data_IF_416724050167
#
_entry.id   IF_416724050167
#
_cell.length_a   1.000
_cell.length_b   1.000
_cell.length_c   1.000
_cell.angle_alpha   90.00
_cell.angle_beta   90.00
_cell.angle_gamma   90.00
#
_symmetry.space_group_name_H-M   'P 1'
#
loop_
_entity.id
_entity.type
_entity.pdbx_description
1 polymer ?
#
# COMPACT_ATOMS: atom_id res chain seq x y z
N UNK A 1 -0.30 -28.17 8.57
CA UNK A 1 -0.01 -27.04 8.61
C UNK A 1 -0.91 -25.74 9.21
N UNK A 2 -0.29 -25.37 9.59
CA UNK A 2 -1.04 -24.13 10.70
C UNK A 2 -0.81 -22.91 9.73
N UNK A 3 -1.77 -22.55 9.05
CA UNK A 3 -2.28 -21.15 8.34
C UNK A 3 -1.66 -20.11 9.37
N UNK A 4 -0.29 -19.66 8.78
CA UNK A 4 0.47 -18.53 9.37
C UNK A 4 -0.73 -17.27 8.68
N UNK A 5 -1.55 -17.40 9.16
CA UNK A 5 -2.21 -15.53 9.35
C UNK A 5 -1.68 -15.00 10.27
N UNK A 6 -1.23 -13.69 10.19
CA UNK A 6 -1.20 -12.93 11.01
C UNK A 6 -2.14 -12.67 11.87
N UNK A 7 -2.34 -12.60 13.04
CA UNK A 7 -3.48 -11.82 13.80
C UNK A 7 -3.89 -10.21 13.07
N UNK A 8 -5.30 -10.22 13.43
CA UNK A 8 -6.19 -8.93 12.53
C UNK A 8 -5.17 -7.76 13.13
N UNK A 9 -4.67 -6.92 12.43
CA UNK A 9 -4.41 -5.93 12.76
C UNK A 9 -5.32 -5.09 13.53
N UNK A 10 -5.12 -4.19 14.82
CA UNK A 10 -5.45 -3.18 15.56
C UNK A 10 -4.89 -2.05 14.92
N UNK A 11 -3.96 -1.72 14.89
CA UNK A 11 -2.86 -0.51 14.52
C UNK A 11 -2.59 -0.27 13.14
N UNK A 12 -2.08 0.86 12.69
CA UNK A 12 -1.49 1.30 11.43
C UNK A 12 0.08 0.38 11.24
N UNK A 13 0.73 0.37 12.35
CA UNK A 13 1.96 0.06 12.50
C UNK A 13 1.92 -1.35 12.64
N UNK A 14 0.59 -2.36 12.57
CA UNK A 14 0.75 -3.44 12.48
C UNK A 14 0.44 -3.66 11.07
N UNK A 15 -0.40 -3.28 10.94
CA UNK A 15 -0.76 -3.56 8.96
C UNK A 15 0.45 -2.88 8.35
N UNK A 16 1.49 -2.12 8.93
CA UNK A 16 2.39 -1.91 7.96
C UNK A 16 3.24 -2.75 7.87
N UNK A 17 3.48 -3.54 9.29
CA UNK A 17 4.70 -4.70 9.47
C UNK A 17 4.20 -6.11 8.75
N UNK A 18 2.53 -6.32 8.66
CA UNK A 18 2.11 -7.53 7.52
C UNK A 18 2.70 -7.23 6.02
N UNK A 19 2.45 -5.77 5.91
CA UNK A 19 3.16 -5.45 4.26
C UNK A 19 4.24 -5.73 4.00
N UNK A 20 5.32 -5.63 4.93
CA UNK A 20 6.64 -5.77 4.78
C UNK A 20 7.36 -6.73 5.15
N UNK A 21 6.60 -7.76 5.71
CA UNK A 21 6.52 -9.33 5.83
C UNK A 21 6.20 -10.04 4.33
N UNK A 22 4.95 -9.63 3.51
CA UNK A 22 5.17 -10.02 2.56
C UNK A 22 5.36 -9.55 1.65
N UNK A 23 5.85 -8.40 0.99
CA UNK A 23 5.64 -7.57 0.23
C UNK A 23 7.27 -6.98 0.25
N UNK A 24 8.06 -7.20 -0.96
CA UNK A 24 9.74 -6.06 -1.12
C UNK A 24 9.48 -4.84 -0.91
N UNK A 25 10.58 -4.07 -0.47
CA UNK A 25 10.38 -2.97 0.05
C UNK A 25 10.80 -2.20 -1.41
N UNK A 26 9.79 -1.54 -1.93
CA UNK A 26 9.83 -0.23 -2.36
C UNK A 26 11.32 0.13 -2.62
N UNK A 27 11.54 0.61 -3.88
CA UNK A 27 13.13 1.41 -3.52
C UNK A 27 12.72 2.85 -4.34
N UNK A 28 13.59 3.96 -4.16
CA UNK A 28 13.77 5.31 -4.72
C UNK A 28 14.85 4.65 -6.21
N UNK A 29 15.29 5.79 -7.08
CA UNK A 29 16.28 5.64 -7.76
C UNK A 29 17.42 5.63 -7.46
N UNK A 30 17.77 6.42 -5.93
CA UNK A 30 19.53 5.70 -5.41
C UNK A 30 19.11 4.62 -4.45
N UNK A 31 18.68 3.61 -4.62
CA UNK A 31 18.31 2.34 -3.82
C UNK A 31 17.70 2.55 -2.43
N UNK A 32 17.67 3.79 -2.18
CA UNK A 32 16.97 3.71 -0.50
C UNK A 32 15.54 3.27 -0.47
N UNK A 33 15.11 2.96 0.58
CA UNK A 33 13.76 2.42 0.91
C UNK A 33 13.20 3.55 0.14
N UNK A 34 11.60 3.40 -0.26
CA UNK A 34 10.62 4.16 0.06
C UNK A 34 9.85 4.55 1.12
N UNK A 35 9.32 5.78 1.15
CA UNK A 35 8.39 5.86 2.42
C UNK A 35 7.52 4.86 1.99
N UNK A 36 6.98 3.53 2.62
CA UNK A 36 5.18 3.19 3.25
C UNK A 36 4.69 4.20 3.89
N UNK A 37 3.23 4.77 3.55
CA UNK A 37 2.62 5.31 4.15
C UNK A 37 1.71 4.71 4.31
N UNK A 38 0.47 4.57 5.45
CA UNK A 38 -0.52 4.07 5.82
C UNK A 38 -2.11 4.41 6.03
N UNK A 39 -3.03 4.52 5.34
CA UNK A 39 -4.48 5.40 5.65
C UNK A 39 -5.34 3.98 6.24
N UNK A 40 -5.51 4.54 7.67
CA UNK A 40 -6.21 3.63 8.49
C UNK A 40 -7.98 4.04 7.64
N UNK A 41 -8.72 3.10 7.48
CA UNK A 41 -10.15 2.99 6.91
C UNK A 41 -11.40 2.15 7.67
N UNK A 42 -12.15 2.21 7.76
CA UNK A 42 -13.68 1.62 8.17
C UNK A 42 -12.93 0.18 8.60
N UNK A 43 -13.17 -0.64 7.52
CA UNK A 43 -12.61 -2.42 7.07
C UNK A 43 -11.34 -2.53 6.98
N UNK A 44 -10.26 -1.82 6.64
CA UNK A 44 -9.00 -1.85 6.92
C UNK A 44 -8.10 -0.76 6.77
N UNK A 45 -6.64 -1.05 6.39
CA UNK A 45 -5.53 -0.44 6.31
C UNK A 45 -5.05 -0.37 4.94
N UNK A 46 -4.85 0.62 4.33
CA UNK A 46 -4.26 0.97 2.37
C UNK A 46 -2.99 1.42 2.80
N UNK A 47 -2.00 0.68 2.62
CA UNK A 47 -0.29 1.16 2.61
C UNK A 47 0.02 1.50 1.07
N UNK A 48 0.60 2.25 1.10
CA UNK A 48 1.11 3.07 -0.14
C UNK A 48 2.63 3.39 -0.23
N UNK A 49 3.41 3.25 -1.37
CA UNK A 49 4.91 3.96 -1.33
C UNK A 49 3.93 5.62 -1.75
N UNK A 50 5.46 6.21 -1.13
CA UNK A 50 5.35 7.71 -1.28
C UNK A 50 6.70 7.80 -2.46
N UNK A 51 6.57 8.56 -3.86
CA UNK A 51 7.60 8.69 -4.60
C UNK A 51 7.83 10.17 -4.70
N UNK A 52 8.75 10.88 -4.21
CA UNK A 52 9.27 12.29 -3.95
C UNK A 52 9.21 12.56 -5.77
N UNK A 53 8.86 13.91 -6.11
CA UNK A 53 9.11 14.08 -7.29
C UNK A 53 10.50 14.43 -7.89
N UNK A 54 10.41 13.59 -9.13
CA UNK A 54 11.42 14.01 -9.35
C UNK A 54 11.98 14.42 -11.07
N UNK A 55 13.00 15.69 -11.21
CA UNK A 55 12.82 16.21 -12.36
C UNK A 55 14.43 15.79 -13.27
N UNK A 56 14.58 15.49 -14.62
CA UNK A 56 15.34 15.80 -15.17
C UNK A 56 16.72 16.34 -15.05
N UNK A 57 17.69 16.50 -16.29
CA UNK A 57 18.48 17.44 -15.95
C UNK A 57 18.40 18.80 -16.37
N UNK A 58 17.51 19.38 -17.08
CA UNK A 58 16.98 19.84 -17.51
C UNK A 58 15.83 21.04 -16.23
N UNK A 59 15.91 20.17 -15.22
CA UNK A 59 14.78 20.90 -14.10
C UNK A 59 13.50 20.24 -14.48
N UNK A 60 13.05 19.64 -15.43
CA UNK A 60 11.71 19.86 -15.64
C UNK A 60 10.98 18.16 -14.97
N UNK A 61 9.93 18.42 -14.51
CA UNK A 61 9.50 16.95 -13.91
C UNK A 61 9.12 16.02 -14.23
N UNK A 62 9.59 15.02 -14.05
CA UNK A 62 9.44 13.29 -14.34
C UNK A 62 7.73 13.00 -14.33
N UNK A 63 7.02 12.16 -15.40
CA UNK A 63 6.46 11.28 -14.47
C UNK A 63 6.67 10.20 -14.09
N UNK A 64 5.73 9.84 -13.14
CA UNK A 64 6.17 8.58 -12.83
C UNK A 64 6.29 7.46 -13.15
N UNK A 65 7.04 6.29 -12.81
CA UNK A 65 7.03 5.13 -14.33
C UNK A 65 5.78 4.70 -13.84
N UNK A 66 5.40 4.42 -15.37
CA UNK A 66 4.16 3.48 -15.41
C UNK A 66 3.67 1.95 -14.14
N UNK A 67 2.73 1.78 -13.90
CA UNK A 67 2.06 0.72 -12.54
C UNK A 67 2.13 1.15 -11.55
N UNK A 68 2.38 0.12 -11.14
CA UNK A 68 2.47 0.00 -9.25
C UNK A 68 0.69 -0.14 -8.61
N UNK A 69 0.95 -0.48 -7.51
CA UNK A 69 -0.27 -0.95 -6.96
C UNK A 69 -0.47 -0.19 -5.35
N UNK A 70 -1.52 -0.32 -4.57
CA UNK A 70 -1.58 -0.23 -3.33
C UNK A 70 -2.10 -1.33 -2.69
N UNK A 71 -1.63 -2.15 -1.40
CA UNK A 71 -2.42 -2.72 -0.45
C UNK A 71 -3.35 -2.91 0.61
N UNK A 72 -4.24 -3.38 0.41
CA UNK A 72 -5.18 -3.41 1.51
C UNK A 72 -4.87 -4.51 2.66
N UNK A 73 -4.76 -3.97 3.88
CA UNK A 73 -4.63 -5.18 5.05
C UNK A 73 -6.10 -4.98 5.92
N UNK A 74 -6.79 -6.26 5.77
CA UNK A 74 -8.30 -6.20 6.04
C UNK A 74 -7.84 -6.52 7.76
N UNK A 75 -8.79 -5.48 7.90
CA UNK A 75 -8.79 -5.22 10.07
C UNK A 75 -9.96 -6.72 10.53
N UNK A 76 -10.51 -7.21 9.50
CA UNK A 76 -10.77 -8.85 10.50
C UNK A 76 -9.78 -9.67 10.22
N UNK A 77 -9.29 -9.37 9.12
CA UNK A 77 -8.70 -11.13 8.97
C UNK A 77 -7.21 -10.86 8.66
N UNK A 78 -6.50 -9.55 8.38
CA UNK A 78 -5.35 -9.68 8.72
C UNK A 78 -4.95 -9.68 6.77
N UNK A 79 -5.64 -10.11 6.14
CA UNK A 79 -5.57 -10.34 4.43
C UNK A 79 -5.18 -9.44 4.01
N UNK A 80 -4.11 -9.62 3.22
CA UNK A 80 -3.82 -8.40 1.83
C UNK A 80 -4.39 -8.45 0.36
N UNK A 81 -4.95 -7.45 0.21
CA UNK A 81 -5.38 -7.15 -1.09
C UNK A 81 -5.00 -6.30 -1.79
N UNK A 82 -4.59 -6.34 -3.24
CA UNK A 82 -3.76 -5.53 -4.17
C UNK A 82 -4.53 -4.68 -5.03
N UNK A 83 -4.54 -3.89 -4.91
CA UNK A 83 -5.78 -2.78 -5.40
C UNK A 83 -4.74 -2.19 -6.30
N UNK A 84 -5.85 -1.17 -7.62
CA UNK A 84 -4.97 -0.35 -8.52
C UNK A 84 -4.41 1.12 -7.91
N UNK A 85 -3.12 1.37 -8.41
CA UNK A 85 -2.96 2.79 -7.91
C UNK A 85 -3.78 4.17 -8.28
N UNK A 86 -4.87 3.54 -7.68
CA UNK A 86 -6.03 5.03 -7.85
C UNK A 86 -5.35 5.86 -6.80
N UNK A 87 -5.97 7.16 -6.79
CA UNK A 87 -6.36 7.91 -5.56
C UNK A 87 -6.52 7.70 -4.45
N UNK A 88 -6.50 7.44 -3.08
CA UNK A 88 -6.60 6.41 -2.11
C UNK A 88 -7.96 6.35 -1.55
N UNK A 89 -9.19 7.16 -1.78
CA UNK A 89 -10.18 7.23 -1.81
C UNK A 89 -10.86 6.62 -3.02
N UNK A 90 -10.44 6.55 -3.90
CA UNK A 90 -10.87 5.36 -4.72
C UNK A 90 -10.12 4.42 -4.85
N UNK A 91 -9.41 4.20 -4.02
CA UNK A 91 -8.90 2.69 -4.08
C UNK A 91 -9.85 2.51 -3.14
N UNK A 92 -9.98 2.77 -1.92
CA UNK A 92 -10.58 2.45 -0.43
C UNK A 92 -12.26 1.96 -1.13
N UNK A 93 -12.85 3.02 -1.91
CA UNK A 93 -14.20 2.61 -2.35
C UNK A 93 -14.36 1.54 -3.09
N UNK A 94 -13.05 1.35 -4.11
CA UNK A 94 -13.10 -0.14 -4.86
C UNK A 94 -13.18 -1.09 -3.53
N UNK A 95 -12.31 -0.98 -2.58
CA UNK A 95 -12.42 -2.34 -1.74
C UNK A 95 -13.08 -2.74 -1.17
N UNK A 96 -14.32 -1.69 -0.60
CA UNK A 96 -15.54 -1.48 0.27
C UNK A 96 -16.41 -2.78 -0.78
N UNK A 97 -16.29 -1.76 -2.47
CA UNK A 97 -17.31 -2.32 -3.04
C UNK A 97 -17.54 -3.66 -3.40
N UNK A 98 -16.06 -4.20 -3.04
CA UNK A 98 -15.83 -5.89 -3.41
C UNK A 98 -16.03 -6.97 -1.91
N UNK A 99 -15.75 -5.96 -1.35
CA UNK A 99 -16.87 -7.10 -0.24
C UNK A 99 -17.94 -6.78 0.15
N UNK A 100 -18.65 -6.28 -0.11
CA UNK A 100 -20.49 -6.14 -0.46
C UNK A 100 -21.03 -7.12 -1.55
N UNK A 101 -19.81 -7.20 -2.28
CA UNK A 101 -20.54 -8.16 -3.63
C UNK A 101 -20.13 -9.49 -3.19
#
# INVERSE_FOLDING_TARGET
MTSDHPAAPTTSDQALAIVRSRFAQPRLPDGSPAELRVEEFDIGYLVYAVFPPVTDAAGRPQPAPPGGSKIVVSKETGETVTVPNYPTEAAIALYRKQRQA
#
